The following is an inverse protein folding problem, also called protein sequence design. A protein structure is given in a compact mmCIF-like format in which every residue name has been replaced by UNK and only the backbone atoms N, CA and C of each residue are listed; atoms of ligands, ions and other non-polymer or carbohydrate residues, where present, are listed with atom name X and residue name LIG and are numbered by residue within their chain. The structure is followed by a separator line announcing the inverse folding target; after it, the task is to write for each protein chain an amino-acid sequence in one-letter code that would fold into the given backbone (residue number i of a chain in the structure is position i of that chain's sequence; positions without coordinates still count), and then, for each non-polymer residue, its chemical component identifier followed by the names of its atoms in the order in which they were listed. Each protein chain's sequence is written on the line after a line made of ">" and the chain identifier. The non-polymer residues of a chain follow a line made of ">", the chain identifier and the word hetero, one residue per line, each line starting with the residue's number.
data_IF_831863482741
#
_entry.id   IF_831863482741
#
_cell.length_a   1.000
_cell.length_b   1.000
_cell.length_c   1.000
_cell.angle_alpha   90.00
_cell.angle_beta   90.00
_cell.angle_gamma   90.00
#
_symmetry.space_group_name_H-M   'P 1'
#
loop_
_entity.id
_entity.type
_entity.pdbx_description
1 polymer ?
#
# COMPACT_ATOMS: atom_id res chain seq x y z
N UNK A 1 -6.97 -0.90 -23.31
CA UNK A 1 -6.34 -0.49 -22.15
C UNK A 1 -6.87 0.50 -21.43
N UNK A 2 -7.38 -0.01 -19.78
CA UNK A 2 -8.04 1.81 -19.31
C UNK A 2 -6.59 2.61 -19.40
N UNK A 3 -7.11 3.60 -19.85
CA UNK A 3 -6.90 4.74 -19.94
C UNK A 3 -6.31 5.37 -18.59
N UNK A 4 -4.97 5.26 -18.19
CA UNK A 4 -4.38 5.95 -16.41
C UNK A 4 -4.90 7.15 -16.54
N UNK A 5 -5.31 8.01 -15.55
CA UNK A 5 -5.16 9.31 -15.09
C UNK A 5 -3.90 9.72 -14.73
N UNK A 6 -3.87 11.08 -15.38
CA UNK A 6 -2.75 12.32 -15.04
C UNK A 6 -2.27 12.18 -13.48
N UNK A 7 -3.20 11.73 -12.81
CA UNK A 7 -3.15 11.60 -11.15
C UNK A 7 -2.50 10.08 -10.66
N UNK A 8 -2.94 9.24 -11.31
CA UNK A 8 -2.21 8.06 -10.98
C UNK A 8 -0.46 8.13 -11.64
N UNK A 9 -0.41 8.51 -13.07
CA UNK A 9 1.26 8.49 -13.96
C UNK A 9 1.50 9.68 -13.09
N UNK A 10 1.43 11.13 -12.26
CA UNK A 10 1.76 11.63 -11.10
C UNK A 10 1.90 10.53 -10.09
N UNK A 11 1.46 10.29 -9.49
CA UNK A 11 1.83 9.42 -8.02
C UNK A 11 2.93 8.21 -8.25
N UNK A 12 2.69 7.43 -9.18
CA UNK A 12 4.12 6.69 -9.53
C UNK A 12 5.64 7.54 -9.90
N UNK A 13 5.51 8.74 -10.60
CA UNK A 13 6.69 10.08 -10.84
C UNK A 13 7.09 10.59 -9.54
N UNK A 14 6.35 11.14 -8.78
CA UNK A 14 6.67 11.84 -7.72
C UNK A 14 6.85 10.82 -5.88
N UNK A 15 5.87 10.09 -6.18
CA UNK A 15 5.98 9.04 -4.67
C UNK A 15 6.93 9.13 -4.26
N UNK A 16 7.31 8.93 -2.75
CA UNK A 16 8.24 9.39 -1.93
C UNK A 16 8.71 7.51 -1.13
N UNK A 17 7.91 7.40 -0.75
CA UNK A 17 7.65 6.06 -0.03
C UNK A 17 6.16 5.38 -0.41
N UNK A 18 5.98 3.88 0.02
CA UNK A 18 4.55 3.31 0.19
C UNK A 18 4.75 2.57 1.71
N UNK A 19 4.02 3.10 2.42
CA UNK A 19 3.61 2.45 3.91
C UNK A 19 2.52 2.13 4.06
N UNK A 20 2.43 0.30 4.89
CA UNK A 20 1.55 -0.77 4.61
C UNK A 20 1.25 -0.95 5.61
N UNK A 21 0.42 -1.45 6.20
CA UNK A 21 -0.38 -2.38 7.52
C UNK A 21 -1.05 -3.65 7.47
N UNK A 22 -0.15 -4.69 8.47
CA UNK A 22 0.04 -5.74 8.07
C UNK A 22 -1.33 -6.17 9.04
N UNK A 23 -2.04 -6.98 8.84
CA UNK A 23 -3.25 -7.84 10.09
C UNK A 23 -4.29 -6.84 10.50
N UNK A 24 -4.43 -5.69 8.81
CA UNK A 24 -5.88 -4.61 9.77
C UNK A 24 -6.97 -5.42 9.18
N UNK A 25 -7.63 -6.85 8.89
CA UNK A 25 -8.70 -7.52 8.46
C UNK A 25 -8.42 -8.82 9.89
N UNK A 26 -9.26 -8.73 10.84
CA UNK A 26 -9.30 -9.90 11.54
C UNK A 26 -9.58 -11.11 11.29
N UNK A 27 -9.71 -11.62 9.63
CA UNK A 27 -9.97 -12.69 9.48
C UNK A 27 -9.03 -13.48 8.54
N UNK A 28 -8.14 -12.12 7.93
CA UNK A 28 -6.73 -12.30 7.46
C UNK A 28 -5.32 -12.84 8.61
N UNK A 29 -5.77 -12.22 9.78
CA UNK A 29 -5.12 -12.54 10.82
C UNK A 29 -5.01 -14.09 11.44
N UNK A 30 -6.31 -14.32 11.50
CA UNK A 30 -6.82 -15.50 11.76
C UNK A 30 -6.57 -16.66 11.15
N UNK A 31 -6.56 -16.65 9.75
CA UNK A 31 -6.04 -17.67 8.61
C UNK A 31 -4.78 -18.20 8.98
N UNK A 32 -3.75 -16.89 9.19
CA UNK A 32 -1.99 -16.83 9.07
C UNK A 32 -1.90 -17.60 10.89
N UNK A 33 -3.00 -17.49 11.62
CA UNK A 33 -2.90 -18.39 13.15
C UNK A 33 -2.33 -16.95 13.68
N UNK A 34 -2.10 -15.75 13.31
CA UNK A 34 -2.00 -14.96 14.13
C UNK A 34 -3.30 -13.87 15.05
N UNK A 35 -2.63 -13.37 16.41
CA UNK A 35 -3.69 -12.47 17.23
C UNK A 35 -4.06 -11.10 16.12
N UNK A 36 -5.03 -10.90 16.39
CA UNK A 36 -5.47 -9.36 16.04
C UNK A 36 -4.89 -8.62 17.03
N UNK A 37 -3.52 -7.94 16.17
CA UNK A 37 -2.48 -6.64 16.91
C UNK A 37 -3.19 -5.43 17.51
N UNK A 38 -2.86 -5.09 18.65
CA UNK A 38 -3.44 -4.01 19.78
C UNK A 38 -3.25 -2.53 18.64
N UNK A 39 -2.02 -2.65 18.21
CA UNK A 39 -1.42 -1.35 17.48
C UNK A 39 -1.06 -1.71 16.15
N UNK A 40 -1.21 -0.61 15.02
CA UNK A 40 -0.74 -1.29 13.59
C UNK A 40 0.32 -1.60 13.63
N UNK A 41 0.58 -2.77 12.35
CA UNK A 41 1.79 -3.20 12.30
C UNK A 41 2.30 -2.69 11.03
N UNK A 42 3.36 -2.23 10.97
CA UNK A 42 3.71 -0.65 10.24
C UNK A 42 5.29 -1.55 9.28
N UNK A 43 4.42 -1.54 7.94
CA UNK A 43 6.18 -1.81 7.19
C UNK A 43 6.76 -0.80 5.98
N UNK A 44 7.61 -1.06 5.33
CA UNK A 44 7.28 -0.12 4.14
C UNK A 44 7.69 -1.22 2.63
N UNK A 45 7.08 -0.50 1.22
CA UNK A 45 7.63 -0.78 0.71
C UNK A 45 8.48 0.31 -0.38
N UNK A 46 9.56 -0.15 -1.00
CA UNK A 46 9.94 0.78 -1.50
C UNK A 46 8.92 1.39 -2.91
N UNK A 47 9.61 2.45 -3.83
CA UNK A 47 8.76 3.36 -4.65
C UNK A 47 9.37 2.36 -5.98
N UNK A 48 10.41 1.93 -5.68
CA UNK A 48 10.79 0.89 -7.13
C UNK A 48 10.03 -0.54 -7.34
N UNK A 49 9.24 -0.63 -6.33
CA UNK A 49 8.26 -2.06 -6.40
C UNK A 49 6.54 -1.15 -6.71
N UNK A 50 6.81 -0.07 -7.63
CA UNK A 50 5.66 -0.05 -8.06
C UNK A 50 5.91 -0.79 -9.71
N UNK A 51 4.49 -1.29 -9.76
CA UNK A 51 4.29 -1.66 -11.35
C UNK A 51 3.15 -0.85 -12.04
N UNK A 52 3.24 -0.29 -13.20
CA UNK A 52 2.14 0.03 -13.60
C UNK A 52 1.04 -0.84 -13.87
N UNK A 53 -0.49 -0.08 -13.81
CA UNK A 53 -1.56 -0.98 -14.29
C UNK A 53 -1.20 -1.95 -15.59
N UNK A 54 -1.79 -3.12 -15.33
CA UNK A 54 -1.55 -3.84 -16.62
C UNK A 54 -0.20 -4.59 -16.56
N UNK A 55 0.69 -4.00 -16.01
CA UNK A 55 2.37 -4.17 -16.20
C UNK A 55 2.58 -5.65 -15.74
N UNK A 56 3.79 -6.55 -15.75
CA UNK A 56 4.13 -7.93 -15.90
C UNK A 56 4.60 -7.92 -14.24
N UNK A 57 4.21 -9.17 -13.59
CA UNK A 57 5.30 -9.12 -12.07
C UNK A 57 6.11 -10.16 -12.68
N UNK A 58 7.43 -9.95 -12.57
CA UNK A 58 8.70 -10.70 -12.76
C UNK A 58 8.86 -10.82 -11.66
N UNK A 59 8.69 -12.29 -11.67
CA UNK A 59 8.97 -13.19 -10.51
C UNK A 59 10.72 -13.84 -10.08
N UNK A 60 11.64 -13.56 -8.81
CA UNK A 60 12.94 -13.80 -9.21
C UNK A 60 12.98 -15.11 -8.76
N UNK A 61 13.94 -15.82 -9.23
CA UNK A 61 14.03 -17.79 -9.05
C UNK A 61 15.50 -18.02 -8.73
N UNK A 62 15.32 -19.07 -7.59
CA UNK A 62 14.36 -20.00 -6.82
C UNK A 62 13.31 -19.24 -6.16
N UNK A 63 12.34 -19.68 -6.42
CA UNK A 63 11.13 -19.24 -5.72
C UNK A 63 10.25 -20.48 -5.01
N UNK A 64 9.86 -20.83 -3.47
CA UNK A 64 8.70 -21.70 -2.92
C UNK A 64 7.42 -21.03 -3.07
N UNK A 65 6.96 -19.81 -3.10
CA UNK A 65 5.79 -19.51 -3.02
C UNK A 65 5.70 -17.99 -3.89
N UNK A 66 4.57 -17.79 -4.32
CA UNK A 66 4.20 -15.99 -4.60
C UNK A 66 2.26 -15.83 -4.13
N UNK A 67 2.23 -14.69 -3.16
CA UNK A 67 1.05 -14.89 -2.79
C UNK A 67 0.45 -13.67 -3.34
N UNK A 68 -0.79 -13.25 -3.51
CA UNK A 68 -1.37 -12.23 -3.83
C UNK A 68 -2.52 -11.65 -2.70
N UNK A 69 -1.90 -10.23 -2.29
CA UNK A 69 -2.82 -9.63 -1.14
C UNK A 69 -3.53 -8.06 -2.17
N UNK A 70 -4.68 -8.26 -2.01
CA UNK A 70 -5.46 -7.26 -2.37
C UNK A 70 -5.81 -5.73 -1.17
N UNK A 71 -5.65 -4.81 -1.70
CA UNK A 71 -5.40 -3.72 -0.25
C UNK A 71 -5.99 -2.71 -0.78
N UNK A 72 -6.73 -1.61 0.02
CA UNK A 72 -7.26 -0.43 -0.52
C UNK A 72 -5.62 0.22 -0.05
N UNK A 73 -5.38 1.11 -1.36
CA UNK A 73 -4.39 1.95 -1.15
C UNK A 73 -5.18 3.60 -1.08
N UNK A 74 -4.12 4.02 0.10
CA UNK A 74 -4.46 5.63 0.15
C UNK A 74 -3.42 6.51 -0.15
N UNK A 75 -3.41 7.53 -1.22
CA UNK A 75 -2.56 8.69 -1.51
C UNK A 75 -2.92 9.57 -0.82
N UNK A 76 -1.54 9.77 0.13
CA UNK A 76 -1.47 11.41 0.61
C UNK A 76 -1.40 12.51 -0.13
N UNK A 77 -2.08 13.51 -0.20
CA UNK A 77 -2.02 14.46 -0.95
C UNK A 77 -0.78 15.97 -0.53
N UNK A 78 -0.77 15.79 0.51
CA UNK A 78 0.20 17.00 1.52
C UNK A 78 0.99 16.63 2.51
N UNK A 79 1.98 17.09 2.80
CA UNK A 79 2.73 16.64 3.77
C UNK A 79 1.94 16.39 5.11
N UNK A 80 1.89 15.22 5.79
CA UNK A 80 1.62 15.36 6.72
C UNK A 80 2.69 15.49 8.10
N UNK A 81 2.26 15.55 9.39
CA UNK A 81 3.43 15.14 10.29
C UNK A 81 2.75 15.37 11.59
N UNK A 82 2.81 14.85 12.52
CA UNK A 82 2.10 14.75 14.16
C UNK A 82 0.46 14.67 13.57
N UNK A 83 -0.09 14.64 12.87
CA UNK A 83 -1.80 14.72 12.26
C UNK A 83 -2.75 14.47 13.43
N UNK A 84 -3.34 14.77 13.87
CA UNK A 84 -4.53 14.57 14.70
C UNK A 84 -5.63 13.45 13.83
N UNK A 85 -6.12 12.73 14.46
CA UNK A 85 -6.82 11.49 13.87
C UNK A 85 -8.20 12.21 13.49
N UNK A 86 -8.79 13.17 14.49
CA UNK A 86 -10.21 14.14 13.79
C UNK A 86 -9.91 14.80 12.39
N UNK A 87 -8.51 15.29 11.84
CA UNK A 87 -8.22 15.93 10.87
C UNK A 87 -7.15 15.05 9.70
N UNK A 88 -7.06 13.59 10.15
CA UNK A 88 -6.26 13.15 9.07
C UNK A 88 -6.93 12.79 8.00
N UNK A 89 -8.22 13.00 7.41
CA UNK A 89 -8.63 12.85 6.12
C UNK A 89 -8.57 14.21 5.01
N UNK A 90 -8.05 15.04 5.92
CA UNK A 90 -7.69 16.53 5.23
C UNK A 90 -6.55 16.20 4.63
N UNK A 91 -5.66 15.06 4.69
CA UNK A 91 -4.34 15.32 4.29
C UNK A 91 -4.72 14.07 3.11
N UNK A 92 -5.56 13.06 2.97
CA UNK A 92 -5.77 12.61 1.66
C UNK A 92 -6.38 12.70 0.40
N UNK A 93 -5.60 12.45 -0.52
CA UNK A 93 -5.70 13.03 -2.14
C UNK A 93 -6.43 12.16 -3.23
N UNK A 94 -6.15 10.74 -2.32
CA UNK A 94 -7.28 9.96 -3.57
C UNK A 94 -6.96 8.58 -2.90
#
# INVERSE_FOLDING_TARGET
>A
MATTSAAYQKLLGVGTKIVAVGRNYAAHAKELGNAVPKEPVLFMKPTTSYLANGGTIEVPQPLESLDHEVELAVVIGRKARDVAEATAMDYVGG
#
